data_IF_938988137319
#
_entry.id   IF_938988137319
#
_cell.length_a   1.000
_cell.length_b   1.000
_cell.length_c   1.000
_cell.angle_alpha   90.00
_cell.angle_beta   90.00
_cell.angle_gamma   90.00
#
_symmetry.space_group_name_H-M   'P 1'
#
loop_
_entity.id
_entity.type
_entity.pdbx_description
1 polymer ?
#
# COMPACT_ATOMS: atom_id res chain seq x y z
N UNK A 1 -0.81 -16.17 9.93
CA UNK A 1 0.10 -15.98 8.50
C UNK A 1 1.42 -14.18 8.97
N UNK A 2 2.65 -15.32 8.27
CA UNK A 2 3.22 -13.93 8.73
C UNK A 2 3.62 -13.57 7.02
N UNK A 3 3.26 -12.21 7.14
CA UNK A 3 2.80 -11.27 5.92
C UNK A 3 4.49 -11.22 5.58
N UNK A 4 4.42 -11.37 4.49
CA UNK A 4 5.93 -10.88 3.74
C UNK A 4 5.86 -9.79 3.27
N UNK A 5 7.23 -8.55 3.38
CA UNK A 5 6.80 -7.14 3.20
C UNK A 5 6.92 -7.46 1.79
N UNK A 6 6.17 -6.21 1.04
CA UNK A 6 5.95 -6.34 -0.40
C UNK A 6 6.65 -5.32 -0.45
N UNK A 7 6.98 -5.76 -2.40
CA UNK A 7 8.12 -4.49 -3.10
C UNK A 7 7.86 -3.37 -3.30
N UNK A 8 7.67 -2.02 -3.14
CA UNK A 8 7.23 -0.91 -3.43
C UNK A 8 6.95 -1.29 -4.62
N UNK A 9 7.11 -1.40 -5.92
CA UNK A 9 6.66 -1.82 -7.62
C UNK A 9 5.70 -2.07 -7.21
N UNK A 10 5.44 -3.38 -6.55
CA UNK A 10 3.80 -4.28 -6.79
C UNK A 10 2.99 -3.65 -5.60
N UNK A 11 3.78 -2.80 -4.80
CA UNK A 11 2.69 -2.44 -3.75
C UNK A 11 1.93 -1.21 -4.99
N UNK A 12 2.42 -0.07 -5.96
CA UNK A 12 2.27 0.85 -6.29
C UNK A 12 1.37 0.51 -7.30
N UNK A 13 1.65 -0.67 -7.94
CA UNK A 13 1.13 -0.96 -8.98
C UNK A 13 -0.55 -1.45 -8.50
N UNK A 14 -0.65 -2.18 -7.89
CA UNK A 14 -2.14 -2.56 -6.89
C UNK A 14 -2.66 -1.12 -6.79
N UNK A 15 -2.60 -0.01 -5.96
CA UNK A 15 -3.06 1.10 -5.92
C UNK A 15 -3.16 1.42 -7.04
N UNK A 16 -2.72 1.52 -8.24
CA UNK A 16 -2.79 2.30 -9.75
C UNK A 16 -4.14 1.59 -9.85
N UNK A 17 -4.62 0.13 -10.05
CA UNK A 17 -5.65 -0.37 -9.99
C UNK A 17 -6.62 -0.27 -9.78
N UNK A 18 -6.94 0.68 -8.40
CA UNK A 18 -7.79 0.77 -7.83
C UNK A 18 -8.01 2.36 -7.27
N UNK A 19 -7.22 3.37 -8.17
CA UNK A 19 -7.35 4.41 -8.23
C UNK A 19 -6.53 4.98 -6.77
N UNK A 20 -5.81 4.66 -6.43
CA UNK A 20 -5.56 5.22 -4.97
C UNK A 20 -4.39 5.70 -4.82
N UNK A 21 -3.92 6.92 -4.35
CA UNK A 21 -2.62 7.65 -4.93
C UNK A 21 -1.76 7.46 -3.09
N UNK A 22 -0.94 7.76 -3.69
CA UNK A 22 0.70 7.31 -2.50
C UNK A 22 1.35 8.77 -2.56
N UNK A 23 1.18 9.80 -1.39
CA UNK A 23 1.35 10.92 -1.41
C UNK A 23 2.71 11.12 -0.22
N UNK A 24 4.04 10.94 -0.70
CA UNK A 24 4.89 11.20 -0.45
C UNK A 24 5.21 12.23 0.94
N UNK A 25 5.16 12.19 1.91
CA UNK A 25 5.69 12.87 2.95
C UNK A 25 7.16 12.94 3.50
N UNK A 26 7.91 13.54 4.31
CA UNK A 26 8.69 13.96 4.95
C UNK A 26 9.72 12.57 5.36
N UNK A 27 9.01 11.27 6.18
CA UNK A 27 9.48 10.54 6.70
C UNK A 27 8.45 9.49 5.87
N UNK A 28 7.17 9.73 5.84
CA UNK A 28 6.33 8.21 5.77
C UNK A 28 5.37 8.46 4.45
N UNK A 29 4.82 7.51 3.91
CA UNK A 29 3.62 7.97 2.92
C UNK A 29 2.52 7.90 3.20
N UNK A 30 1.73 9.19 2.15
CA UNK A 30 0.23 9.08 2.89
C UNK A 30 -0.38 8.23 1.63
N UNK A 31 -1.46 7.46 2.19
CA UNK A 31 -2.63 6.41 1.21
C UNK A 31 -3.58 7.35 1.38
N UNK A 32 -4.10 7.62 0.29
CA UNK A 32 -4.93 8.34 -0.09
C UNK A 32 -6.17 7.57 -1.51
N UNK A 33 -7.68 7.27 -0.85
CA UNK A 33 -8.72 6.69 -1.67
C UNK A 33 -8.63 7.57 -2.92
N UNK A 34 -9.35 6.94 -3.85
CA UNK A 34 -9.51 7.42 -5.07
C UNK A 34 -10.40 9.33 -4.90
N UNK A 35 -11.08 9.25 -3.74
CA UNK A 35 -11.45 10.53 -3.81
C UNK A 35 -10.86 11.41 -3.71
N UNK A 36 -9.36 11.08 -2.65
CA UNK A 36 -8.17 11.67 -2.02
C UNK A 36 -8.56 11.70 -0.69
N UNK A 37 -9.52 10.74 0.07
CA UNK A 37 -9.96 10.72 1.60
C UNK A 37 -8.28 10.01 1.89
N UNK A 38 -8.14 10.27 3.06
CA UNK A 38 -6.88 9.74 3.50
C UNK A 38 -7.57 8.44 4.28
N UNK A 39 -6.48 7.28 3.94
CA UNK A 39 -6.91 5.89 4.40
C UNK A 39 -5.50 5.99 5.48
N UNK A 40 -4.92 5.35 5.17
CA UNK A 40 -3.53 5.13 6.49
C UNK A 40 -2.19 6.17 5.86
N UNK A 41 -1.05 5.76 6.74
CA UNK A 41 0.39 6.47 6.82
C UNK A 41 1.09 4.49 6.31
N UNK A 42 1.62 4.64 5.39
CA UNK A 42 2.49 3.68 4.87
C UNK A 42 4.09 4.30 5.07
N UNK A 43 4.89 3.17 5.58
CA UNK A 43 6.51 3.07 5.65
C UNK A 43 6.58 1.87 4.90
N UNK A 44 7.91 3.03 4.29
CA UNK A 44 8.37 2.67 2.56
C UNK A 44 10.06 2.14 3.31
N UNK A 45 10.44 1.20 4.01
CA UNK A 45 11.76 0.79 4.49
C UNK A 45 12.78 0.67 3.65
N UNK A 46 14.19 0.85 3.56
CA UNK A 46 14.91 0.31 2.81
C UNK A 46 15.68 -0.73 3.20
N UNK A 47 15.80 -2.30 2.99
CA UNK A 47 16.56 -3.53 3.20
C UNK A 47 17.78 -2.92 2.75
N UNK A 48 18.82 -3.50 3.45
CA UNK A 48 20.15 -3.68 3.85
C UNK A 48 20.57 -3.61 2.04
N UNK A 49 20.03 -4.18 1.33
CA UNK A 49 20.56 -4.99 0.22
C UNK A 49 19.86 -3.60 -1.16
N UNK A 50 19.47 -2.54 -0.82
CA UNK A 50 18.79 -1.06 -1.51
C UNK A 50 17.51 -1.78 -2.16
N UNK A 51 17.34 -2.75 -1.34
CA UNK A 51 15.18 -2.81 -2.09
C UNK A 51 14.33 -1.81 -0.84
N UNK A 52 13.37 -1.38 -1.69
CA UNK A 52 12.66 -0.35 -0.91
C UNK A 52 11.47 -1.46 -0.53
N UNK A 53 11.04 -1.63 0.54
CA UNK A 53 9.72 -2.90 0.96
C UNK A 53 9.18 -1.79 1.93
N UNK A 54 7.34 -2.46 1.67
CA UNK A 54 6.21 -2.20 2.26
C UNK A 54 6.40 -2.77 3.41
N UNK A 55 6.22 -2.24 4.49
CA UNK A 55 6.26 -2.98 6.14
C UNK A 55 5.04 -3.70 6.31
N UNK A 56 4.58 -4.67 6.91
CA UNK A 56 3.53 -5.49 7.21
C UNK A 56 2.51 -4.57 7.89
N UNK A 57 2.53 -3.48 8.83
CA UNK A 57 1.52 -2.99 9.12
C UNK A 57 0.52 -1.67 8.16
N UNK A 58 0.92 -1.41 7.17
CA UNK A 58 0.57 -0.92 5.50
C UNK A 58 0.16 -1.49 5.25
N UNK A 59 0.22 -2.59 4.83
CA UNK A 59 -0.42 -3.49 3.73
C UNK A 59 -1.33 -4.33 4.66
N UNK A 60 -1.73 -4.40 5.87
CA UNK A 60 -2.42 -5.04 6.52
C UNK A 60 -3.76 -4.22 6.57
N UNK A 61 -3.03 -2.58 6.96
CA UNK A 61 -4.30 -1.73 6.74
C UNK A 61 -5.10 -1.81 5.56
N UNK A 62 -3.99 -1.68 4.12
CA UNK A 62 -4.56 -2.17 2.92
C UNK A 62 -5.92 -2.86 2.66
N UNK A 63 -4.96 -3.92 3.13
CA UNK A 63 -6.03 -5.32 2.99
C UNK A 63 -7.48 -4.99 3.79
N UNK A 64 -7.49 -4.54 4.83
CA UNK A 64 -8.56 -4.54 5.40
C UNK A 64 -9.59 -3.19 4.64
N UNK A 65 -9.04 -2.18 4.43
CA UNK A 65 -9.83 -1.09 3.42
C UNK A 65 -10.53 -1.53 2.63
N UNK A 66 -9.53 -2.43 1.32
CA UNK A 66 -10.30 -3.02 0.67
C UNK A 66 -11.53 -4.21 0.53
N UNK A 67 -11.18 -4.94 1.85
CA UNK A 67 -12.15 -6.24 2.23
C UNK A 67 -13.44 -5.13 2.93
N UNK A 68 -13.28 -4.37 3.42
CA UNK A 68 -14.09 -3.04 3.96
C UNK A 68 -15.32 -2.36 3.02
N UNK A 69 -14.51 -2.18 1.41
CA UNK A 69 -14.92 -1.50 0.19
C UNK A 69 -15.37 -2.87 -0.37
N UNK A 70 -15.09 -4.26 -0.04
CA UNK A 70 -15.99 -5.01 -1.10
C UNK A 70 -15.29 -5.86 -2.07
N UNK A 71 -13.57 -4.76 -2.02
CA UNK A 71 -12.58 -5.06 -3.11
C UNK A 71 -11.37 -6.41 -2.90
N UNK A 72 -11.52 -7.42 -3.59
CA UNK A 72 -10.63 -7.96 -3.77
C UNK A 72 -8.94 -7.98 -3.30
N UNK A 73 -8.32 -8.20 -2.17
CA UNK A 73 -6.93 -7.61 -2.22
C UNK A 73 -6.21 -8.92 -2.29
N UNK A 74 -5.21 -9.27 -2.95
CA UNK A 74 -4.29 -8.10 -3.55
C UNK A 74 -5.88 -7.96 -4.82
N UNK A 75 -5.87 -6.54 -5.57
CA UNK A 75 -6.49 -6.37 -6.53
C UNK A 75 -6.08 -7.08 -7.98
N UNK A 76 -7.14 -7.95 -8.59
CA UNK A 76 -6.88 -8.52 -10.07
C UNK A 76 -6.93 -7.40 -11.08
N UNK A 77 -5.68 -7.59 -11.85
CA UNK A 77 -6.14 -6.68 -13.59
C UNK A 77 -7.18 -7.09 -13.91
N UNK A 78 -8.06 -5.97 -13.87
CA UNK A 78 -9.12 -6.19 -14.95
C UNK A 78 -8.58 -6.65 -16.39
#
# INVERSE_FOLDING_TARGET
MVFKPLDEKTYCKFLKMVGWDLVKGKIDYKLLDENGIFICTIQISHSKRGKQEVTAYSVQKTEREFKFRGWTWPPKKK
#
